data_IF_146404061320
#
_entry.id   IF_146404061320
#
_cell.length_a   1.000
_cell.length_b   1.000
_cell.length_c   1.000
_cell.angle_alpha   90.00
_cell.angle_beta   90.00
_cell.angle_gamma   90.00
#
_symmetry.space_group_name_H-M   'P 1'
#
loop_
_entity.id
_entity.type
_entity.pdbx_description
1 polymer ?
#
# COMPACT_ATOMS: atom_id res chain seq x y z
N UNK A 1 -0.04 -0.83 -7.46
CA UNK A 1 0.14 -0.21 -8.84
C UNK A 1 -0.08 1.03 -9.18
N UNK A 2 -1.08 2.10 -8.42
CA UNK A 2 -1.72 3.06 -9.21
C UNK A 2 -0.41 4.10 -8.96
N UNK A 3 0.70 3.82 -7.89
CA UNK A 3 1.71 4.43 -7.42
C UNK A 3 2.74 4.25 -8.13
N UNK A 4 3.27 3.24 -8.43
CA UNK A 4 4.06 3.15 -9.21
C UNK A 4 4.42 2.45 -10.43
N UNK A 5 3.37 2.04 -10.82
CA UNK A 5 2.71 1.30 -12.38
C UNK A 5 1.88 2.51 -12.72
N UNK A 6 1.73 3.52 -12.25
CA UNK A 6 1.02 4.68 -13.20
C UNK A 6 -0.38 4.19 -13.60
N UNK A 7 -1.29 3.53 -12.75
CA UNK A 7 -2.48 2.40 -12.99
C UNK A 7 -2.39 1.77 -14.48
N UNK A 8 -1.17 0.70 -14.79
CA UNK A 8 -0.24 0.16 -15.65
C UNK A 8 0.33 0.57 -17.03
N UNK A 9 0.25 2.13 -16.82
CA UNK A 9 0.99 2.92 -18.02
C UNK A 9 2.24 2.87 -17.69
N UNK A 10 2.84 2.84 -16.41
CA UNK A 10 4.80 2.61 -16.64
C UNK A 10 5.27 1.37 -16.94
N UNK A 11 6.07 1.70 -17.89
CA UNK A 11 6.79 0.46 -18.32
C UNK A 11 7.49 -0.31 -17.12
N UNK A 12 7.61 -1.68 -16.89
CA UNK A 12 8.79 -2.06 -15.81
C UNK A 12 10.29 -1.74 -16.31
N UNK A 13 10.73 -0.98 -15.18
CA UNK A 13 12.89 -0.31 -15.74
C UNK A 13 12.36 1.19 -14.95
N UNK A 14 10.79 1.53 -15.31
CA UNK A 14 10.91 2.98 -14.59
C UNK A 14 11.20 3.20 -13.29
N UNK A 15 11.93 4.32 -13.37
CA UNK A 15 12.40 4.83 -12.17
C UNK A 15 10.90 5.22 -10.65
N UNK A 16 11.70 4.95 -9.73
CA UNK A 16 11.04 5.02 -8.30
C UNK A 16 11.90 6.28 -7.88
N UNK A 17 11.14 6.99 -7.27
CA UNK A 17 10.96 8.35 -6.99
C UNK A 17 10.98 8.33 -4.84
N UNK A 18 11.53 8.56 -4.35
CA UNK A 18 11.13 9.00 -2.95
C UNK A 18 12.26 10.62 -2.32
N UNK A 19 11.94 11.69 -2.22
CA UNK A 19 10.13 11.81 -2.47
C UNK A 19 9.93 11.67 -3.91
N UNK A 20 8.43 11.76 -4.22
CA UNK A 20 7.91 11.75 -5.22
C UNK A 20 7.80 13.21 -6.07
N UNK A 21 7.62 13.26 -7.27
CA UNK A 21 7.87 14.56 -7.70
C UNK A 21 7.01 15.55 -7.13
N UNK A 22 5.53 15.05 -6.85
CA UNK A 22 4.83 15.96 -6.27
C UNK A 22 5.25 16.76 -5.26
N UNK A 23 6.42 15.94 -3.96
CA UNK A 23 6.79 16.20 -3.07
C UNK A 23 8.01 17.61 -3.40
N UNK A 24 8.21 17.10 -4.48
CA UNK A 24 9.53 17.91 -4.85
C UNK A 24 9.23 19.23 -5.95
N UNK A 25 7.81 19.49 -5.73
CA UNK A 25 6.88 20.53 -6.75
C UNK A 25 7.48 20.03 -8.37
N UNK A 26 7.38 19.09 -8.53
CA UNK A 26 7.35 18.07 -9.76
C UNK A 26 9.12 18.14 -10.84
N UNK A 27 9.89 18.82 -9.74
CA UNK A 27 11.36 18.96 -10.04
C UNK A 27 12.36 17.82 -9.29
N UNK A 28 12.84 16.74 -10.86
CA UNK A 28 13.19 15.48 -10.96
C UNK A 28 14.77 15.74 -10.56
N UNK A 29 14.96 14.86 -9.46
CA UNK A 29 16.39 14.71 -8.61
C UNK A 29 16.87 13.46 -8.91
N UNK A 30 17.66 12.83 -9.72
CA UNK A 30 18.37 11.86 -9.34
C UNK A 30 18.76 11.09 -8.32
N UNK A 31 18.83 12.42 -7.03
CA UNK A 31 19.21 11.37 -6.07
C UNK A 31 18.17 10.76 -5.15
N UNK A 32 17.32 11.33 -5.98
CA UNK A 32 15.61 10.80 -4.82
C UNK A 32 15.56 9.35 -5.74
N UNK A 33 16.39 8.55 -6.43
CA UNK A 33 15.47 7.60 -7.42
C UNK A 33 16.38 6.27 -6.57
N UNK A 34 14.75 5.63 -5.74
CA UNK A 34 14.85 4.28 -4.74
C UNK A 34 15.43 3.18 -5.43
N UNK A 35 14.80 3.05 -6.36
CA UNK A 35 14.57 1.91 -7.14
C UNK A 35 14.12 1.83 -8.87
N UNK A 36 13.79 1.16 -8.97
CA UNK A 36 13.22 0.80 -10.27
C UNK A 36 11.85 -0.20 -10.41
N UNK A 37 10.53 0.25 -11.23
CA UNK A 37 9.38 -0.71 -10.91
C UNK A 37 10.29 -2.22 -11.95
N UNK A 38 9.86 -3.45 -11.11
CA UNK A 38 10.45 -4.29 -11.06
C UNK A 38 8.96 -5.37 -11.38
N UNK A 39 7.87 -5.38 -10.99
CA UNK A 39 6.69 -6.28 -11.09
C UNK A 39 5.09 -5.24 -10.77
N UNK A 40 4.29 -5.66 -11.55
CA UNK A 40 2.92 -5.08 -11.26
C UNK A 40 1.63 -5.98 -11.42
N UNK A 41 0.85 -5.84 -10.47
CA UNK A 41 -0.69 -6.46 -10.64
C UNK A 41 -0.82 -5.51 -11.87
N UNK A 42 -1.72 -6.12 -12.91
CA UNK A 42 -2.40 -5.24 -13.90
C UNK A 42 -4.00 -5.13 -13.18
N UNK A 43 -4.11 -3.86 -13.40
CA UNK A 43 -5.71 -3.48 -13.07
C UNK A 43 -6.57 -3.28 -14.48
N UNK A 44 -7.70 -4.22 -14.12
CA UNK A 44 -8.67 -4.27 -15.10
C UNK A 44 -10.14 -3.47 -14.78
N UNK A 45 -9.86 -1.94 -15.34
CA UNK A 45 -10.85 -0.74 -14.92
C UNK A 45 -12.19 -1.28 -15.88
N UNK A 46 -12.86 -2.23 -15.17
CA UNK A 46 -14.28 -2.54 -15.20
C UNK A 46 -14.94 -2.64 -13.94
N UNK A 47 -16.18 -2.77 -13.71
CA UNK A 47 -17.06 -2.81 -12.92
C UNK A 47 -17.78 -4.20 -13.04
N UNK A 48 -17.26 -4.96 -13.85
CA UNK A 48 -17.65 -6.34 -13.74
C UNK A 48 -16.70 -7.32 -14.01
N UNK A 49 -15.29 -7.00 -13.67
CA UNK A 49 -13.97 -7.57 -13.46
C UNK A 49 -14.18 -7.62 -11.85
N UNK A 50 -13.12 -8.49 -11.47
CA UNK A 50 -12.93 -8.30 -10.30
C UNK A 50 -11.15 -9.02 -9.67
N UNK A 51 -10.56 -7.46 -9.59
CA UNK A 51 -9.71 -7.60 -9.44
C UNK A 51 -9.03 -8.16 -7.85
N UNK A 52 -8.49 -8.25 -7.57
CA UNK A 52 -8.16 -8.87 -6.12
C UNK A 52 -6.93 -8.05 -5.08
N UNK A 53 -5.49 -7.37 -6.08
CA UNK A 53 -5.41 -6.51 -5.32
C UNK A 53 -4.68 -5.42 -6.39
N UNK A 54 -4.57 -3.99 -5.82
CA UNK A 54 -3.43 -2.82 -6.34
C UNK A 54 -2.51 -3.36 -6.02
N UNK A 55 -1.25 -3.25 -6.63
CA UNK A 55 0.13 -3.85 -6.35
C UNK A 55 1.28 -3.54 -7.44
N UNK A 56 2.46 -3.00 -6.58
CA UNK A 56 3.90 -3.48 -7.44
C UNK A 56 4.52 -3.03 -6.67
N UNK A 57 5.70 -3.92 -7.17
CA UNK A 57 7.06 -3.83 -6.31
C UNK A 57 8.28 -3.14 -7.60
N UNK A 58 9.49 -2.50 -6.83
CA UNK A 58 10.49 -1.84 -7.43
C UNK A 58 11.54 -2.70 -6.79
N UNK A 59 12.84 -3.02 -7.66
CA UNK A 59 13.80 -3.43 -7.70
C UNK A 59 14.84 -2.01 -6.84
N UNK A 60 15.50 -2.51 -5.54
CA UNK A 60 16.23 -1.66 -5.14
C UNK A 60 17.82 -2.05 -4.26
N UNK A 61 18.56 -1.01 -3.88
CA UNK A 61 19.59 -1.66 -3.04
C UNK A 61 19.05 -1.61 -1.53
N UNK A 62 19.86 -2.41 -0.96
CA UNK A 62 19.54 -2.65 0.71
C UNK A 62 20.23 -1.06 1.08
N UNK A 63 21.11 -0.57 0.76
CA UNK A 63 21.90 0.77 0.75
C UNK A 63 20.54 1.94 0.95
N UNK A 64 19.93 1.90 -0.31
CA UNK A 64 18.62 3.00 -0.09
C UNK A 64 17.48 2.85 0.77
N UNK A 65 17.03 1.77 1.36
CA UNK A 65 16.05 1.13 1.99
C UNK A 65 16.42 0.83 3.39
N UNK A 66 15.40 1.63 4.39
CA UNK A 66 15.62 1.19 5.77
C UNK A 66 14.57 -0.03 6.04
N UNK A 67 14.68 -0.98 7.21
CA UNK A 67 13.78 -1.55 7.75
C UNK A 67 12.96 -1.42 8.54
N UNK A 68 12.86 -0.15 8.83
CA UNK A 68 12.10 0.38 9.90
C UNK A 68 11.21 1.93 9.46
N UNK A 69 9.95 1.87 9.95
CA UNK A 69 9.39 3.68 10.12
C UNK A 69 10.24 4.49 10.52
N UNK A 70 10.46 5.71 9.90
CA UNK A 70 10.70 6.64 10.64
C UNK A 70 10.52 6.96 12.46
N UNK A 71 11.32 7.85 13.21
CA UNK A 71 11.48 7.68 14.77
C UNK A 71 9.87 7.73 15.66
N UNK A 72 8.83 8.27 14.54
CA UNK A 72 8.01 9.11 15.00
C UNK A 72 7.07 8.21 14.48
N UNK A 73 7.07 6.89 13.93
CA UNK A 73 6.94 5.75 13.74
C UNK A 73 6.30 5.08 14.42
N UNK A 74 5.83 3.25 13.64
CA UNK A 74 5.73 1.99 14.76
C UNK A 74 6.77 0.88 14.70
N UNK A 75 7.94 1.68 13.87
CA UNK A 75 9.16 1.25 13.89
C UNK A 75 9.25 -0.33 12.86
N UNK A 76 10.36 -1.29 13.11
CA UNK A 76 10.06 -2.64 12.10
C UNK A 76 8.71 -2.95 12.40
N UNK A 77 8.45 -3.23 11.39
CA UNK A 77 7.14 -4.62 11.04
C UNK A 77 7.55 -6.21 11.60
N UNK A 78 6.94 -6.89 12.33
CA UNK A 78 7.08 -8.13 11.96
C UNK A 78 7.48 -8.59 10.87
N UNK A 79 8.06 -9.94 10.46
CA UNK A 79 8.53 -10.42 9.43
C UNK A 79 6.85 -11.57 8.85
N UNK A 80 6.47 -11.67 9.97
CA UNK A 80 5.35 -12.66 9.90
C UNK A 80 3.89 -12.51 9.34
N UNK A 81 3.39 -11.98 8.30
CA UNK A 81 2.17 -11.81 7.67
C UNK A 81 0.64 -12.52 8.83
N UNK A 82 0.03 -11.80 8.78
CA UNK A 82 -1.02 -12.32 9.72
C UNK A 82 -2.42 -11.93 9.26
N UNK A 83 -3.33 -13.06 9.05
CA UNK A 83 -4.40 -12.81 8.97
C UNK A 83 -5.31 -11.33 9.39
N UNK A 84 -6.14 -10.89 8.88
CA UNK A 84 -6.73 -9.49 9.37
C UNK A 84 -8.14 -10.02 10.26
N UNK A 85 -8.20 -9.71 11.37
CA UNK A 85 -10.06 -9.99 12.12
C UNK A 85 -11.03 -8.66 12.33
N UNK A 86 -11.90 -9.26 12.24
CA UNK A 86 -12.85 -8.00 12.49
C UNK A 86 -12.59 -7.33 14.44
N UNK A 87 -12.52 -6.07 14.32
CA UNK A 87 -12.52 -5.23 15.59
C UNK A 87 -10.60 -5.17 16.08
N UNK A 88 -10.15 -6.08 14.74
CA UNK A 88 -8.83 -6.11 15.46
C UNK A 88 -7.98 -4.49 15.36
N UNK A 89 -7.16 -4.26 16.36
CA UNK A 89 -6.65 -3.01 16.23
C UNK A 89 -5.48 -2.85 15.04
N UNK A 90 -5.28 -1.90 14.52
CA UNK A 90 -4.05 -1.59 13.49
C UNK A 90 -3.76 -0.17 13.47
N UNK A 91 -2.16 -0.17 13.07
CA UNK A 91 -1.54 1.05 12.76
C UNK A 91 -0.90 0.81 11.39
N UNK A 92 -0.82 2.07 11.10
CA UNK A 92 0.32 2.18 9.90
C UNK A 92 1.05 3.86 9.45
N UNK A 93 1.93 3.73 8.79
CA UNK A 93 2.97 4.92 8.65
C UNK A 93 2.79 5.45 7.78
N UNK A 94 2.46 6.45 7.10
CA UNK A 94 2.22 6.87 5.43
C UNK A 94 2.88 8.76 5.37
N UNK A 95 3.16 8.40 3.82
CA UNK A 95 3.70 9.55 3.43
C UNK A 95 3.01 11.26 4.10
N UNK A 96 1.28 10.76 4.15
CA UNK A 96 0.85 12.30 4.48
C UNK A 96 0.04 12.18 5.78
N UNK A 97 -0.51 11.30 6.18
CA UNK A 97 -0.98 11.14 7.72
C UNK A 97 0.18 10.79 8.99
N UNK A 98 1.49 10.30 8.31
CA UNK A 98 2.22 9.30 9.34
C UNK A 98 1.82 8.64 10.03
N UNK A 99 1.80 8.40 11.34
CA UNK A 99 1.55 7.35 12.41
C UNK A 99 0.21 7.52 12.57
N UNK A 100 -1.32 6.62 12.54
CA UNK A 100 -2.61 6.70 12.35
C UNK A 100 -2.71 5.21 12.94
N UNK A 101 -4.03 4.92 13.88
CA UNK A 101 -4.44 3.83 14.79
C UNK A 101 -5.81 3.88 13.93
N UNK A 102 -5.99 2.75 13.88
CA UNK A 102 -7.38 2.56 13.18
C UNK A 102 -7.55 1.07 13.45
N UNK A 103 -8.86 0.71 13.33
CA UNK A 103 -9.85 -0.77 13.49
C UNK A 103 -10.54 -1.77 12.09
N UNK A 104 -10.21 -2.66 12.42
CA UNK A 104 -10.46 -3.34 11.00
C UNK A 104 -12.17 -3.45 11.50
N UNK A 105 -13.21 -3.07 10.29
CA UNK A 105 -14.36 -2.54 10.27
C UNK A 105 -15.31 -3.55 9.55
N UNK A 106 -14.67 -4.48 8.37
CA UNK A 106 -14.87 -5.42 7.38
C UNK A 106 -13.90 -6.05 7.22
N UNK A 107 -14.18 -7.55 6.90
CA UNK A 107 -13.25 -8.40 5.83
C UNK A 107 -14.31 -8.88 4.39
N UNK A 108 -13.42 -9.20 3.79
CA UNK A 108 -13.92 -9.67 1.89
C UNK A 108 -14.95 -8.80 1.59
N UNK A 109 -14.89 -7.48 1.62
CA UNK A 109 -15.49 -6.44 0.93
C UNK A 109 -15.19 -6.25 -0.31
N UNK A 110 -16.41 -5.87 -0.88
CA UNK A 110 -16.71 -5.74 -2.48
C UNK A 110 -16.72 -4.25 -2.17
N UNK A 111 -15.48 -3.76 -3.53
CA UNK A 111 -15.44 -2.13 -3.29
C UNK A 111 -15.41 -1.95 -4.88
N UNK A 112 -16.07 -0.39 -5.40
CA UNK A 112 -15.49 -0.12 -6.74
C UNK A 112 -14.62 1.17 -6.32
N UNK A 113 -13.46 1.38 -6.82
CA UNK A 113 -13.03 2.36 -6.46
C UNK A 113 -12.58 3.58 -8.31
N UNK A 114 -12.69 4.68 -8.26
CA UNK A 114 -12.06 5.39 -9.18
C UNK A 114 -10.62 5.91 -9.36
N UNK A 115 -10.03 5.92 -10.26
CA UNK A 115 -9.30 5.82 -11.12
C UNK A 115 -9.22 6.89 -12.23
N UNK A 116 -7.78 7.24 -12.81
CA UNK A 116 -7.77 8.25 -13.65
C UNK A 116 -8.24 7.92 -15.07
N UNK A 117 -8.05 6.09 -15.23
CA UNK A 117 -8.18 5.62 -16.21
C UNK A 117 -9.77 5.10 -16.08
N UNK A 118 -10.64 5.32 -14.96
CA UNK A 118 -11.83 4.11 -14.87
C UNK A 118 -12.33 3.54 -13.25
N UNK A 119 -13.43 3.27 -13.17
CA UNK A 119 -13.39 2.42 -12.31
C UNK A 119 -13.39 1.02 -12.14
N UNK A 120 -12.30 0.72 -11.03
CA UNK A 120 -12.09 -1.02 -11.44
C UNK A 120 -12.66 -1.44 -10.31
N UNK A 121 -13.69 -2.43 -10.03
CA UNK A 121 -13.99 -3.92 -8.96
C UNK A 121 -12.83 -4.50 -8.22
N UNK A 122 -12.87 -4.24 -6.77
CA UNK A 122 -12.06 -5.29 -6.03
C UNK A 122 -12.87 -6.30 -5.19
N UNK A 123 -12.42 -7.35 -5.00
CA UNK A 123 -12.88 -8.18 -4.41
C UNK A 123 -12.09 -8.56 -3.23
N UNK A 124 -12.78 -9.05 -1.78
CA UNK A 124 -12.11 -9.65 -0.77
C UNK A 124 -10.59 -9.02 -0.16
N UNK A 125 -11.61 -7.25 -0.27
CA UNK A 125 -10.48 -6.19 0.65
C UNK A 125 -10.66 -6.31 2.03
N UNK A 126 -10.02 -5.38 2.41
CA UNK A 126 -10.42 -5.02 4.17
C UNK A 126 -10.90 -3.76 4.16
N UNK A 127 -11.66 -3.47 5.03
CA UNK A 127 -12.38 -2.04 5.41
C UNK A 127 -11.17 -1.71 7.31
N UNK A 128 -11.24 -0.96 6.73
CA UNK A 128 -10.64 -0.06 8.34
C UNK A 128 -11.33 0.96 8.44
N UNK A 129 -11.30 1.58 9.94
CA UNK A 129 -11.75 2.76 10.42
C UNK A 129 -11.10 3.83 11.77
N UNK A 130 -11.29 4.20 11.52
CA UNK A 130 -11.70 5.77 11.06
C UNK A 130 -11.40 6.05 9.74
N UNK A 131 -12.13 7.43 9.05
CA UNK A 131 -11.60 7.29 7.84
C UNK A 131 -10.55 8.37 8.13
N UNK A 132 -10.24 9.17 8.97
CA UNK A 132 -9.78 9.49 9.31
C UNK A 132 -7.76 8.92 9.54
N UNK A 133 -7.92 7.36 9.60
CA UNK A 133 -6.67 6.36 9.28
C UNK A 133 -5.99 6.83 8.03
N UNK A 134 -6.43 7.25 6.96
CA UNK A 134 -5.45 7.36 5.56
C UNK A 134 -5.96 9.05 5.27
N UNK A 135 -5.03 9.46 3.84
CA UNK A 135 -5.46 10.08 3.20
C UNK A 135 -4.67 10.13 1.97
N UNK A 136 -4.88 10.54 0.74
CA UNK A 136 -4.57 10.25 -0.59
C UNK A 136 -2.99 11.20 0.07
N UNK A 137 -2.24 10.09 -0.65
CA UNK A 137 -0.84 9.96 -0.79
C UNK A 137 -0.44 8.67 0.53
N UNK A 138 -1.27 8.33 0.94
CA UNK A 138 -1.29 7.54 2.24
C UNK A 138 -1.14 5.91 0.90
N UNK A 139 -0.90 5.66 -0.24
CA UNK A 139 -1.46 4.78 -0.94
C UNK A 139 0.20 3.85 -0.80
N UNK A 140 0.27 2.57 -0.41
CA UNK A 140 1.37 2.00 -0.84
C UNK A 140 2.01 1.80 1.22
N UNK A 141 0.91 2.24 1.99
CA UNK A 141 1.89 2.37 3.30
C UNK A 141 1.42 0.81 3.93
N UNK A 142 2.32 0.08 4.75
CA UNK A 142 2.15 -1.33 5.49
C UNK A 142 1.06 -0.79 6.66
N UNK A 143 -0.30 -1.75 6.59
CA UNK A 143 -1.25 -1.73 7.73
C UNK A 143 -0.30 -3.06 8.44
N UNK A 144 -0.19 -2.86 9.90
CA UNK A 144 0.03 -3.85 10.68
C UNK A 144 -0.55 -3.78 12.18
N UNK A 145 -0.44 -4.87 12.99
CA UNK A 145 -1.84 -5.26 14.09
C UNK A 145 -0.62 -4.24 15.02
N UNK A 146 -1.60 -3.49 15.93
CA UNK A 146 -0.91 -2.57 16.57
C UNK A 146 -0.52 -3.26 17.81
N UNK A 147 -0.63 -4.39 18.33
CA UNK A 147 0.43 -5.51 19.27
C UNK A 147 1.57 -6.17 18.59
N UNK A 148 1.81 -7.25 18.16
CA UNK A 148 3.04 -7.33 17.34
C UNK A 148 3.55 -6.96 16.15
N UNK A 149 2.32 -5.63 15.42
CA UNK A 149 3.40 -5.21 14.39
C UNK A 149 3.64 -6.25 13.16
N UNK A 150 2.16 -7.52 13.10
CA UNK A 150 2.34 -8.19 12.24
C UNK A 150 1.50 -7.17 10.92
N UNK A 151 2.30 -7.84 9.74
CA UNK A 151 1.76 -7.14 8.49
C UNK A 151 0.09 -7.88 8.36
N UNK A 152 -0.77 -6.80 8.14
CA UNK A 152 -1.99 -7.60 7.66
C UNK A 152 -2.47 -7.32 6.01
N UNK A 153 -2.65 -5.65 5.94
CA UNK A 153 -2.94 -5.22 4.51
C UNK A 153 -1.99 -3.95 3.75
N UNK A 154 -2.08 -4.00 2.64
CA UNK A 154 -1.20 -2.88 1.93
C UNK A 154 -2.74 -1.62 1.59
N UNK A 155 -2.12 -0.55 2.16
CA UNK A 155 -3.64 0.43 1.87
C UNK A 155 -3.27 0.73 0.59
N UNK A 156 -4.45 0.89 -0.62
CA UNK A 156 -4.08 1.49 -1.78
C UNK A 156 -5.47 2.46 -1.91
N UNK A 157 -6.72 2.71 -1.21
CA UNK A 157 -8.22 3.44 -1.54
C UNK A 157 -8.68 3.59 -0.09
N UNK A 158 -9.20 4.83 0.16
CA UNK A 158 -9.98 5.27 0.72
C UNK A 158 -11.19 6.45 0.71
N UNK A 159 -11.88 6.69 1.97
CA UNK A 159 -13.09 7.98 1.76
C UNK A 159 -12.83 8.12 2.85
N UNK A 160 -13.65 9.28 3.10
CA UNK A 160 -14.11 9.85 4.28
C UNK A 160 -14.64 9.70 4.91
N UNK A 161 -15.25 7.94 5.33
CA UNK A 161 -16.13 6.76 6.36
C UNK A 161 -14.75 5.90 6.71
N UNK A 162 -14.23 5.52 5.37
CA UNK A 162 -12.94 3.96 5.22
C UNK A 162 -11.96 4.27 4.89
N UNK A 163 -10.45 3.46 5.12
CA UNK A 163 -9.06 3.00 4.62
C UNK A 163 -9.92 1.94 3.47
N UNK A 164 -9.38 1.30 2.80
CA UNK A 164 -9.50 0.32 1.90
C UNK A 164 -7.95 -0.44 1.86
N UNK A 165 -7.87 -1.70 2.08
CA UNK A 165 -6.47 -2.44 1.73
C UNK A 165 -6.30 -3.94 1.24
N UNK A 166 -5.98 -4.02 0.71
CA UNK A 166 -5.37 -5.39 0.05
C UNK A 166 -4.96 -6.28 1.16
N UNK A 167 -5.38 -7.56 1.06
CA UNK A 167 -5.08 -8.43 2.34
C UNK A 167 -3.29 -8.75 1.43
N UNK A 168 -2.42 -8.18 2.85
CA UNK A 168 -1.17 -8.97 2.31
C UNK A 168 -0.35 -9.46 1.91
N UNK A 169 -0.92 -10.55 2.69
CA UNK A 169 -0.63 -12.35 1.96
C UNK A 169 -0.57 -12.17 0.47
N UNK A 170 -1.92 -11.89 0.05
CA UNK A 170 -2.38 -11.82 -1.81
C UNK A 170 -1.27 -11.42 -2.73
N UNK A 171 -0.96 -10.20 -1.73
CA UNK A 171 0.36 -9.07 -2.65
C UNK A 171 1.46 -9.83 -2.51
N UNK A 172 2.39 -10.34 -1.18
CA UNK A 172 3.39 -11.14 -1.23
C UNK A 172 3.50 -12.26 -1.89
N UNK A 173 2.26 -13.75 -1.78
CA UNK A 173 2.32 -14.66 -2.80
C UNK A 173 2.30 -14.64 -4.18
N UNK A 174 1.55 -13.19 -4.61
CA UNK A 174 1.47 -12.59 -6.32
C UNK A 174 2.53 -12.29 -6.27
N UNK A 175 3.82 -11.83 -5.84
CA UNK A 175 4.64 -11.30 -6.21
C UNK A 175 6.34 -12.00 -5.90
N UNK A 176 6.04 -13.42 -4.78
CA UNK A 176 6.73 -14.19 -4.53
C UNK A 176 7.79 -13.75 -3.67
N UNK A 177 7.71 -12.61 -2.64
CA UNK A 177 8.62 -12.07 -1.49
C UNK A 177 7.87 -12.54 -0.22
N UNK A 178 8.80 -11.52 0.60
CA UNK A 178 8.48 -11.39 1.98
C UNK A 178 8.63 -10.45 2.09
N UNK A 179 8.27 -10.12 3.81
CA UNK A 179 8.58 -8.77 4.44
C UNK A 179 9.62 -8.97 5.09
N UNK A 180 10.56 -7.88 4.73
CA UNK A 180 11.88 -7.78 5.93
C UNK A 180 11.27 -6.89 7.17
N UNK A 181 11.50 -8.34 8.04
CA UNK A 181 11.17 -7.42 9.61
C UNK A 181 11.89 -8.78 10.80
N UNK A 182 11.16 -8.01 11.56
CA UNK A 182 11.74 -8.65 13.20
C UNK A 182 11.26 -9.85 13.64
#
# INVERSE_FOLDING_TARGET
>A
NHVYALENDAPKGSEVLQPGLYDSKCVYDAANVIGTLSDFKKIVFSTDANNTIDAAIALSSKGKLGSATPSNGYGTPGSEPADAEINQKVMKYGRTTGLTNGKVYALNAVVNVAYSSGTARFVGQIIITPGTFSKAGDSGSLIVTSDAKSPIGLLFAGSNMFTIANPIKQALDFFNVAIDGQ
#
